data_IF_971308439080
#
_entry.id   IF_971308439080
#
_cell.length_a   1.000
_cell.length_b   1.000
_cell.length_c   1.000
_cell.angle_alpha   90.00
_cell.angle_beta   90.00
_cell.angle_gamma   90.00
#
_symmetry.space_group_name_H-M   'P 1'
#
loop_
_entity.id
_entity.type
_entity.pdbx_description
1 polymer ?
#
# COMPACT_ATOMS: atom_id res chain seq x y z
N UNK A 1 -21.41 -31.31 30.54
CA UNK A 1 -20.89 -30.62 29.63
C UNK A 1 -20.25 -28.84 29.81
N UNK A 2 -19.77 -28.63 29.44
CA UNK A 2 -18.81 -27.19 30.34
C UNK A 2 -19.93 -25.87 29.65
N UNK A 3 -20.15 -25.95 28.06
CA UNK A 3 -20.96 -25.50 27.79
C UNK A 3 -22.41 -25.44 28.42
N UNK A 4 -23.04 -26.04 28.52
CA UNK A 4 -24.34 -26.31 29.02
C UNK A 4 -24.04 -25.86 30.81
N UNK A 5 -22.93 -25.77 31.36
CA UNK A 5 -23.00 -25.23 32.86
C UNK A 5 -22.93 -23.37 32.40
N UNK A 6 -22.32 -22.96 31.46
CA UNK A 6 -21.97 -21.73 30.92
C UNK A 6 -23.52 -21.50 30.83
N UNK A 7 -24.46 -21.77 29.35
CA UNK A 7 -25.50 -21.14 29.71
C UNK A 7 -26.42 -21.09 30.63
N UNK A 8 -26.18 -22.22 31.69
CA UNK A 8 -27.19 -22.08 33.41
C UNK A 8 -26.68 -20.50 34.08
N UNK A 9 -25.31 -19.98 33.56
CA UNK A 9 -24.94 -18.99 34.34
C UNK A 9 -26.33 -17.47 34.38
N UNK A 10 -26.29 -16.88 35.11
CA UNK A 10 -27.43 -15.60 35.69
C UNK A 10 -27.02 -14.32 34.20
N UNK A 11 -26.05 -14.57 33.30
CA UNK A 11 -25.75 -13.27 32.20
C UNK A 11 -26.57 -14.19 31.02
N UNK A 12 -25.91 -15.47 30.70
CA UNK A 12 -26.52 -16.13 29.64
C UNK A 12 -28.04 -16.45 29.61
N UNK A 13 -28.78 -17.01 30.38
CA UNK A 13 -29.78 -17.03 30.74
C UNK A 13 -30.42 -15.61 30.30
N UNK A 14 -30.00 -14.50 30.38
CA UNK A 14 -30.67 -12.34 30.33
C UNK A 14 -30.55 -13.01 28.95
N UNK A 15 -32.13 -12.97 28.38
CA UNK A 15 -32.22 -13.10 27.07
C UNK A 15 -32.00 -11.96 25.95
N UNK A 16 -31.49 -10.91 26.54
CA UNK A 16 -30.53 -9.68 26.33
C UNK A 16 -29.04 -9.97 26.02
N UNK A 17 -28.44 -11.10 26.73
CA UNK A 17 -27.21 -10.98 26.36
C UNK A 17 -26.31 -11.45 25.01
N UNK A 18 -27.45 -11.88 24.17
CA UNK A 18 -26.84 -12.14 22.66
C UNK A 18 -26.99 -11.34 22.02
N UNK A 19 -28.20 -10.08 21.76
CA UNK A 19 -27.98 -8.79 21.26
C UNK A 19 -26.91 -7.91 21.91
N UNK A 20 -26.81 -7.75 23.47
CA UNK A 20 -25.78 -6.86 23.82
C UNK A 20 -24.44 -7.10 23.35
N UNK A 21 -23.62 -8.72 23.86
CA UNK A 21 -22.51 -9.14 22.82
C UNK A 21 -22.65 -8.30 21.76
N UNK A 22 -23.80 -8.56 20.39
CA UNK A 22 -23.16 -8.52 19.02
C UNK A 22 -23.60 -6.74 19.04
N UNK A 23 -24.18 -5.98 19.75
CA UNK A 23 -24.13 -4.56 20.14
C UNK A 23 -23.12 -4.05 20.08
N UNK A 24 -22.04 -5.11 21.60
CA UNK A 24 -20.99 -3.84 21.47
C UNK A 24 -19.77 -4.53 20.75
N UNK A 25 -19.71 -5.84 20.07
CA UNK A 25 -18.41 -6.34 19.66
C UNK A 25 -18.07 -5.62 18.54
N UNK A 26 -18.37 -4.38 17.74
CA UNK A 26 -18.14 -3.54 16.94
C UNK A 26 -16.67 -2.90 17.99
N UNK A 27 -18.23 -2.03 19.03
CA UNK A 27 -16.83 -1.27 19.75
C UNK A 27 -15.30 -2.21 20.11
N UNK A 28 -15.64 -3.33 20.66
CA UNK A 28 -14.55 -3.78 21.08
C UNK A 28 -12.98 -4.26 20.37
N UNK A 29 -14.00 -5.05 19.01
CA UNK A 29 -12.96 -4.93 17.97
C UNK A 29 -12.13 -3.72 17.67
N UNK A 30 -12.82 -2.67 17.35
CA UNK A 30 -12.04 -1.63 16.94
C UNK A 30 -10.76 -1.23 18.03
N UNK A 31 -10.84 -1.46 19.55
CA UNK A 31 -10.72 -1.28 20.29
C UNK A 31 -9.12 -1.84 20.14
N UNK A 32 -9.25 -3.20 20.06
CA UNK A 32 -8.74 -4.49 19.84
C UNK A 32 -7.41 -4.19 18.65
N UNK A 33 -8.22 -4.17 17.21
CA UNK A 33 -7.69 -3.87 16.54
C UNK A 33 -7.30 -3.05 16.51
N UNK A 34 -6.95 -1.22 17.01
CA UNK A 34 -6.64 -0.31 16.98
C UNK A 34 -5.09 -0.39 18.58
N UNK A 35 -5.53 -1.20 19.04
CA UNK A 35 -4.47 -1.09 20.23
C UNK A 35 -3.45 -2.50 19.72
N UNK A 36 -4.23 -3.49 19.05
CA UNK A 36 -3.13 -3.83 18.36
C UNK A 36 -1.46 -3.54 17.58
N UNK A 37 -2.02 -2.46 16.81
CA UNK A 37 -0.53 -1.88 16.19
C UNK A 37 -0.23 -0.64 16.84
N UNK A 38 -1.19 0.23 17.94
CA UNK A 38 -0.81 1.32 18.45
C UNK A 38 0.17 1.27 19.66
N UNK A 39 -0.17 -0.35 20.14
CA UNK A 39 0.89 -1.00 21.36
C UNK A 39 0.97 -0.30 22.62
N UNK A 40 0.20 0.63 22.66
CA UNK A 40 -0.06 1.36 23.89
C UNK A 40 -1.84 1.99 24.43
N UNK A 41 -1.55 2.03 25.28
CA UNK A 41 -3.67 1.73 25.93
C UNK A 41 -3.52 3.70 26.01
N UNK A 42 -2.06 4.32 26.75
CA UNK A 42 -2.57 5.67 26.69
C UNK A 42 -2.45 6.90 25.35
N UNK A 43 -1.81 5.64 24.18
CA UNK A 43 -1.61 6.84 23.02
C UNK A 43 -3.65 6.55 22.65
N UNK A 44 -3.97 5.41 22.44
CA UNK A 44 -5.54 4.41 21.82
C UNK A 44 -6.44 6.08 22.86
N UNK A 45 -6.32 6.16 24.11
CA UNK A 45 -7.33 6.91 24.87
C UNK A 45 -7.23 8.37 24.51
N UNK A 46 -5.91 9.14 24.29
CA UNK A 46 -5.32 10.12 23.91
C UNK A 46 -6.28 10.28 22.65
N UNK A 47 -5.86 9.60 21.37
CA UNK A 47 -6.24 9.17 20.37
C UNK A 47 -7.71 9.55 20.55
N UNK A 48 -8.66 8.29 20.62
CA UNK A 48 -10.00 8.29 20.90
C UNK A 48 -10.56 9.85 21.48
N UNK A 49 -10.12 10.14 22.75
CA UNK A 49 -10.46 11.61 22.82
C UNK A 49 -10.42 12.78 21.88
N UNK A 50 -9.28 12.52 21.52
CA UNK A 50 -8.63 13.83 20.29
C UNK A 50 -9.44 13.70 18.70
N UNK A 51 -9.36 12.57 18.29
CA UNK A 51 -10.11 12.38 16.80
C UNK A 51 -11.00 11.21 17.20
N UNK A 52 -12.25 11.75 18.42
CA UNK A 52 -13.52 10.75 18.28
C UNK A 52 -14.22 10.24 17.09
N UNK A 53 -14.39 11.50 16.42
CA UNK A 53 -15.35 11.23 15.14
C UNK A 53 -14.60 9.72 14.02
N UNK A 54 -13.08 10.33 13.92
CA UNK A 54 -12.70 9.43 13.67
C UNK A 54 -12.85 7.76 14.07
N UNK A 55 -12.10 8.04 15.36
CA UNK A 55 -12.74 6.59 16.37
C UNK A 55 -13.86 6.06 15.77
N UNK A 56 -15.21 6.77 15.84
CA UNK A 56 -16.53 6.55 15.77
C UNK A 56 -17.03 6.19 14.06
N UNK A 57 -15.96 6.75 13.37
CA UNK A 57 -16.30 6.15 11.89
C UNK A 57 -15.55 4.47 11.97
N UNK A 58 -14.52 4.55 12.79
CA UNK A 58 -13.76 3.28 12.70
C UNK A 58 -14.60 2.04 12.77
N UNK A 59 -15.47 2.31 14.06
CA UNK A 59 -16.30 1.84 14.97
C UNK A 59 -17.64 1.22 14.28
N UNK A 60 -18.43 2.02 13.40
CA UNK A 60 -19.10 1.90 12.49
C UNK A 60 -19.02 1.14 10.87
N UNK A 61 -17.50 1.24 10.67
CA UNK A 61 -17.11 0.15 9.56
C UNK A 61 -17.50 -0.88 9.94
N UNK A 62 -16.44 -1.22 11.07
CA UNK A 62 -16.66 -2.36 12.06
C UNK A 62 -18.03 -2.90 12.15
N UNK A 63 -18.82 -2.44 12.22
CA UNK A 63 -20.30 -2.61 12.52
C UNK A 63 -20.88 -3.32 11.13
N UNK A 64 -20.94 -2.10 10.44
CA UNK A 64 -21.23 -2.18 9.26
C UNK A 64 -20.98 -3.76 8.13
N UNK A 65 -19.91 -4.43 8.47
CA UNK A 65 -19.27 -5.57 8.06
C UNK A 65 -20.12 -6.76 8.70
N UNK A 66 -19.71 -6.53 10.33
CA UNK A 66 -20.03 -7.26 11.08
C UNK A 66 -21.94 -7.55 10.95
N UNK A 67 -22.77 -6.59 10.63
CA UNK A 67 -24.11 -6.73 10.66
C UNK A 67 -24.45 -7.60 9.03
N UNK A 68 -23.51 -7.07 8.18
CA UNK A 68 -23.42 -7.33 6.77
C UNK A 68 -23.51 -8.86 6.73
N UNK A 69 -22.66 -9.39 7.49
CA UNK A 69 -22.33 -11.22 7.73
C UNK A 69 -22.89 -11.54 8.28
N UNK A 70 -23.43 -10.96 9.67
CA UNK A 70 -24.41 -11.20 10.44
C UNK A 70 -26.02 -11.92 9.58
N UNK A 71 -26.54 -10.63 8.86
CA UNK A 71 -27.43 -10.65 7.94
C UNK A 71 -27.24 -11.88 6.92
N UNK A 72 -26.55 -12.13 6.89
CA UNK A 72 -26.56 -13.18 5.37
C UNK A 72 -26.55 -14.78 6.25
N UNK A 73 -25.57 -14.63 7.11
CA UNK A 73 -24.98 -16.21 8.04
C UNK A 73 -25.98 -16.65 9.13
N UNK A 74 -26.45 -15.66 9.69
CA UNK A 74 -27.89 -15.43 10.98
C UNK A 74 -27.63 -16.10 12.12
N UNK A 75 -26.07 -16.18 12.31
CA UNK A 75 -25.30 -16.92 13.42
C UNK A 75 -24.42 -15.77 13.67
N UNK A 76 -24.93 -14.88 14.77
CA UNK A 76 -23.98 -13.65 15.22
C UNK A 76 -22.66 -14.25 15.49
N UNK A 77 -22.13 -15.23 16.13
CA UNK A 77 -21.02 -15.72 16.30
C UNK A 77 -20.10 -16.21 15.15
N UNK A 78 -20.98 -16.54 14.21
CA UNK A 78 -19.79 -16.53 12.67
C UNK A 78 -19.53 -15.15 12.53
N UNK A 79 -20.73 -14.62 12.33
CA UNK A 79 -19.78 -12.92 12.10
C UNK A 79 -18.61 -12.72 12.90
N UNK A 80 -18.86 -12.82 14.26
CA UNK A 80 -17.92 -12.36 15.34
C UNK A 80 -16.49 -12.55 14.50
N UNK A 81 -16.80 -13.74 14.41
CA UNK A 81 -15.45 -14.74 14.12
C UNK A 81 -14.85 -14.13 12.59
N UNK A 82 -16.12 -14.32 11.73
CA UNK A 82 -15.14 -13.73 10.52
C UNK A 82 -14.63 -12.14 10.64
N UNK A 83 -15.51 -11.21 10.83
CA UNK A 83 -15.43 -10.04 11.64
C UNK A 83 -14.44 -9.88 12.30
N UNK A 84 -13.81 -10.09 13.30
CA UNK A 84 -12.48 -10.15 13.85
C UNK A 84 -11.67 -11.11 13.79
N UNK A 85 -11.35 -11.84 12.84
CA UNK A 85 -10.54 -12.54 12.31
C UNK A 85 -10.11 -10.97 11.02
N UNK A 86 -11.12 -11.04 10.01
CA UNK A 86 -10.43 -10.01 9.10
C UNK A 86 -9.60 -8.83 9.94
N UNK A 87 -10.25 -7.86 10.97
CA UNK A 87 -9.76 -6.88 11.78
C UNK A 87 -8.41 -7.09 12.77
N UNK A 88 -8.34 -8.13 12.72
CA UNK A 88 -6.84 -8.76 14.13
C UNK A 88 -5.94 -8.99 12.69
N UNK A 89 -6.45 -9.23 11.60
CA UNK A 89 -5.46 -9.80 10.66
C UNK A 89 -5.04 -8.53 10.14
N UNK A 90 -5.88 -7.74 9.98
CA UNK A 90 -5.08 -5.99 9.39
C UNK A 90 -4.32 -5.73 10.47
N UNK A 91 -4.54 -5.52 11.68
CA UNK A 91 -3.76 -4.89 12.56
C UNK A 91 -2.67 -5.77 13.08
N UNK A 92 -2.54 -6.95 12.58
CA UNK A 92 -1.46 -7.74 12.66
C UNK A 92 -0.23 -7.20 11.73
N UNK A 93 -1.13 -7.17 9.87
CA UNK A 93 -0.40 -6.99 8.82
C UNK A 93 0.47 -5.33 9.48
N UNK A 94 -0.66 -4.56 9.53
CA UNK A 94 0.18 -3.17 10.10
C UNK A 94 0.65 -3.18 10.93
N UNK A 95 1.10 -3.95 12.11
CA UNK A 95 1.93 -3.85 13.05
C UNK A 95 3.44 -4.11 12.26
N UNK A 96 3.58 -5.79 11.54
CA UNK A 96 4.79 -5.99 11.55
C UNK A 96 5.13 -5.32 10.22
N UNK A 97 4.45 -4.84 9.64
CA UNK A 97 4.79 -3.92 7.95
C UNK A 97 5.54 -2.82 8.48
N UNK A 98 4.57 -1.91 9.40
CA UNK A 98 5.56 -0.44 9.78
C UNK A 98 6.69 -1.15 10.58
N UNK A 99 7.04 -2.15 11.58
CA UNK A 99 8.02 -2.37 12.54
C UNK A 99 9.16 -3.09 11.21
N UNK A 100 8.69 -3.50 10.30
CA UNK A 100 9.99 -3.89 9.11
C UNK A 100 10.35 -2.98 8.16
N UNK A 101 9.56 -2.05 7.97
CA UNK A 101 9.28 -1.09 6.53
C UNK A 101 9.46 0.67 6.79
N UNK A 102 8.74 0.75 7.99
CA UNK A 102 8.64 1.90 8.45
C UNK A 102 6.98 2.59 7.78
N UNK A 103 6.60 1.79 6.91
CA UNK A 103 5.03 2.57 6.18
C UNK A 103 3.92 1.50 6.61
N UNK A 104 3.18 2.59 6.51
CA UNK A 104 2.05 1.77 7.06
C UNK A 104 1.40 1.03 5.59
N UNK A 105 -0.18 -0.02 6.52
CA UNK A 105 -0.61 -0.76 5.34
C UNK A 105 -1.69 -0.08 4.85
N UNK A 106 -1.26 -0.49 3.72
CA UNK A 106 -2.10 0.69 2.55
C UNK A 106 -3.28 -0.57 1.62
N UNK A 107 -4.13 0.01 1.05
CA UNK A 107 -5.20 -0.87 -0.36
C UNK A 107 -3.99 -1.68 -1.15
N UNK A 108 -2.69 -0.58 -2.13
CA UNK A 108 -1.81 -0.99 -3.05
C UNK A 108 -1.38 -2.43 -2.63
N UNK A 109 -1.19 -2.40 -1.21
CA UNK A 109 -0.04 -3.29 -0.51
C UNK A 109 -0.85 -4.79 -1.10
N UNK A 110 -2.34 -5.14 -0.95
CA UNK A 110 -2.58 -5.97 -2.03
C UNK A 110 -2.51 -6.08 -2.91
N UNK A 111 -2.43 -5.38 -4.05
CA UNK A 111 -1.96 -6.03 -5.32
C UNK A 111 -0.66 -6.45 -5.24
N UNK A 112 0.40 -6.76 -4.11
CA UNK A 112 1.80 -7.41 -4.28
C UNK A 112 1.52 -8.42 -3.00
N UNK A 113 0.16 -8.80 -3.12
CA UNK A 113 0.23 -9.98 -1.90
C UNK A 113 0.73 -11.44 -2.99
N UNK A 114 0.29 -11.44 -4.06
CA UNK A 114 1.08 -12.82 -4.37
C UNK A 114 2.00 -12.59 -4.70
N UNK A 115 3.20 -11.83 -3.91
CA UNK A 115 4.62 -12.01 -3.46
C UNK A 115 4.61 -12.05 -2.14
N UNK A 116 3.74 -11.99 -1.65
CA UNK A 116 3.79 -12.78 -0.11
C UNK A 116 4.52 -13.60 0.50
N UNK A 117 4.64 -14.96 -0.13
CA UNK A 117 5.67 -15.59 0.04
C UNK A 117 6.62 -15.16 -0.25
N UNK A 118 7.68 -14.73 -0.93
CA UNK A 118 8.63 -13.87 -0.84
C UNK A 118 9.01 -13.01 -0.11
N UNK A 119 7.77 -12.20 0.29
CA UNK A 119 8.43 -11.11 1.09
C UNK A 119 8.68 -11.78 2.39
N UNK A 120 7.36 -13.01 3.06
CA UNK A 120 7.98 -13.58 3.99
C UNK A 120 9.55 -14.34 4.08
N UNK A 121 10.02 -14.22 3.39
CA UNK A 121 11.23 -14.55 3.33
C UNK A 121 12.13 -13.51 3.96
N UNK A 122 12.18 -12.52 3.31
CA UNK A 122 12.74 -11.46 3.90
C UNK A 122 12.44 -10.93 5.43
N UNK A 123 11.02 -10.78 6.10
CA UNK A 123 10.33 -10.70 6.99
C UNK A 123 10.46 -11.64 8.07
N UNK A 124 11.50 -10.97 9.52
CA UNK A 124 11.36 -12.18 10.18
C UNK A 124 10.08 -11.33 11.20
N UNK A 125 9.12 -12.19 10.83
CA UNK A 125 7.84 -11.68 12.29
C UNK A 125 8.57 -11.83 13.37
N UNK A 126 8.70 -10.61 14.46
CA UNK A 126 8.33 -10.56 15.83
C UNK A 126 7.41 -11.03 16.50
N UNK A 127 7.62 -12.28 17.36
CA UNK A 127 6.00 -12.02 18.12
C UNK A 127 5.78 -11.33 18.94
N UNK A 128 4.83 -10.76 19.37
CA UNK A 128 4.10 -9.50 19.90
C UNK A 128 3.34 -10.02 20.94
N UNK A 129 3.82 -10.03 22.40
CA UNK A 129 2.55 -10.45 23.20
C UNK A 129 1.14 -9.81 22.89
N UNK A 130 1.25 -8.54 23.13
CA UNK A 130 0.02 -8.00 22.96
C UNK A 130 -0.89 -8.43 22.23
N UNK A 131 -0.53 -8.32 20.94
CA UNK A 131 -1.28 -8.29 19.52
C UNK A 131 -2.01 -9.99 20.13
N UNK A 132 -1.08 -11.11 20.60
CA UNK A 132 -1.55 -12.31 20.56
C UNK A 132 -2.77 -12.52 21.58
N UNK A 133 -2.56 -11.75 22.55
CA UNK A 133 -3.63 -11.35 23.87
C UNK A 133 -5.01 -11.06 23.10
N UNK A 134 -4.55 -9.95 22.22
CA UNK A 134 -5.64 -9.04 21.71
C UNK A 134 -6.52 -10.35 21.12
N UNK A 135 -5.37 -10.88 20.07
CA UNK A 135 -6.54 -12.24 19.34
C UNK A 135 -7.29 -12.92 20.51
N UNK A 136 -6.21 -13.84 21.12
CA UNK A 136 -7.41 -14.81 22.22
C UNK A 136 -8.41 -13.99 22.74
N UNK A 137 -8.41 -12.55 23.09
CA UNK A 137 -9.50 -11.91 23.89
C UNK A 137 -11.00 -11.59 23.08
N UNK A 138 -10.26 -11.16 21.85
CA UNK A 138 -11.31 -11.26 20.42
C UNK A 138 -12.13 -12.42 20.17
N UNK A 139 -11.18 -14.08 20.08
CA UNK A 139 -11.51 -15.62 19.99
C UNK A 139 -12.44 -15.59 21.61
N UNK A 140 -12.20 -14.94 22.78
CA UNK A 140 -13.34 -15.41 23.71
C UNK A 140 -14.47 -15.06 23.71
N UNK A 141 -13.90 -13.43 23.23
CA UNK A 141 -15.94 -12.54 23.19
C UNK A 141 -16.60 -13.58 21.84
N UNK A 142 -16.19 -13.97 20.69
CA UNK A 142 -16.78 -14.75 19.77
C UNK A 142 -17.40 -16.00 20.49
N UNK A 143 -16.26 -16.64 21.60
CA UNK A 143 -16.97 -18.06 22.56
C UNK A 143 -17.95 -17.35 22.98
N UNK A 144 -17.94 -16.39 23.47
CA UNK A 144 -18.97 -16.02 24.93
C UNK A 144 -20.56 -15.87 23.68
N UNK A 145 -20.18 -15.00 22.23
CA UNK A 145 -21.55 -15.06 21.85
C UNK A 145 -22.19 -16.20 21.16
N UNK A 146 -21.20 -17.41 20.86
CA UNK A 146 -21.27 -18.73 20.44
C UNK A 146 -22.14 -19.14 21.85
N UNK A 147 -21.85 -18.87 23.24
CA UNK A 147 -22.25 -19.92 24.26
C UNK A 147 -23.99 -18.83 24.41
N UNK A 148 -24.09 -17.78 24.03
CA UNK A 148 -25.15 -16.74 24.11
C UNK A 148 -26.53 -17.08 23.20
N UNK A 149 -25.79 -17.90 21.68
CA UNK A 149 -26.52 -18.86 20.57
C UNK A 149 -27.30 -17.86 20.17
N UNK A 150 -27.54 -16.84 20.12
CA UNK A 150 -28.19 -15.62 19.48
C UNK A 150 -28.14 -16.02 18.05
N UNK A 151 -29.57 -16.04 17.15
CA UNK A 151 -29.57 -15.75 15.77
C UNK A 151 -30.86 -15.03 15.52
N UNK A 152 -30.74 -14.39 14.33
CA UNK A 152 -30.93 -13.03 13.69
C UNK A 152 -32.28 -13.95 12.94
N UNK A 153 -33.41 -13.58 13.12
CA UNK A 153 -34.72 -14.02 12.91
C UNK A 153 -35.85 -12.86 11.96
N UNK A 154 -36.15 -13.92 11.03
CA UNK A 154 -36.62 -13.11 9.89
C UNK A 154 -36.71 -13.99 8.31
N UNK A 155 -37.30 -12.95 7.65
CA UNK A 155 -37.32 -13.70 5.76
C UNK A 155 -35.48 -13.72 5.54
N UNK A 156 -35.33 -14.65 5.01
CA UNK A 156 -33.63 -14.71 4.46
C UNK A 156 -33.69 -13.97 3.31
N UNK A 157 -34.21 -13.68 2.54
CA UNK A 157 -34.42 -12.53 1.09
C UNK A 157 -34.58 -11.34 1.73
N UNK A 158 -35.29 -11.04 2.87
CA UNK A 158 -35.43 -9.71 3.29
C UNK A 158 -33.59 -8.92 4.13
N UNK A 159 -33.36 -10.07 4.85
CA UNK A 159 -31.83 -10.00 5.36
C UNK A 159 -30.76 -9.77 3.82
N UNK A 160 -30.87 -10.56 3.29
CA UNK A 160 -29.94 -10.66 2.51
C UNK A 160 -29.89 -9.16 1.51
N UNK A 161 -31.26 -8.63 1.23
CA UNK A 161 -31.30 -7.53 0.52
C UNK A 161 -31.00 -6.17 1.54
N UNK A 162 -30.98 -6.34 2.77
CA UNK A 162 -30.72 -5.65 3.70
C UNK A 162 -29.23 -5.57 3.67
N UNK A 163 -28.50 -6.39 3.54
CA UNK A 163 -27.55 -6.27 3.62
C UNK A 163 -26.32 -6.10 2.64
N UNK A 164 -27.08 -6.92 1.39
CA UNK A 164 -26.60 -6.20 -0.14
C UNK A 164 -26.83 -4.05 0.21
N UNK A 165 -27.93 -4.28 0.64
CA UNK A 165 -28.39 -2.50 0.33
C UNK A 165 -27.14 -1.66 1.75
N UNK A 166 -27.09 -2.50 2.64
CA UNK A 166 -26.19 -1.80 3.55
C UNK A 166 -24.62 -1.74 3.13
N UNK A 167 -23.76 -2.58 2.59
CA UNK A 167 -22.89 -3.13 1.78
C UNK A 167 -22.74 -1.93 0.82
N UNK A 168 -23.52 -2.18 -0.18
CA UNK A 168 -23.51 -1.26 -1.11
C UNK A 168 -23.75 0.43 -1.05
N UNK A 169 -25.11 0.31 -0.60
CA UNK A 169 -24.78 1.97 0.27
C UNK A 169 -22.90 2.23 0.75
N UNK A 170 -22.52 1.83 1.76
CA UNK A 170 -21.31 1.83 2.34
C UNK A 170 -19.91 1.88 1.21
N UNK A 171 -19.87 0.82 0.18
CA UNK A 171 -19.32 0.29 -0.91
C UNK A 171 -18.71 2.22 -1.66
N UNK A 172 -20.61 2.23 -1.79
CA UNK A 172 -20.45 3.88 -2.88
C UNK A 172 -20.10 4.81 -2.20
N UNK A 173 -20.28 5.20 -1.06
CA UNK A 173 -20.11 6.24 0.08
C UNK A 173 -18.32 6.60 0.10
N UNK A 174 -17.59 5.19 0.43
CA UNK A 174 -16.03 5.19 -0.12
C UNK A 174 -15.60 4.93 -1.12
N UNK A 175 -16.01 4.67 -1.74
CA UNK A 175 -15.35 3.88 -3.33
C UNK A 175 -15.72 5.16 -4.43
N UNK A 176 -16.16 6.39 -3.86
CA UNK A 176 -17.13 7.55 -4.86
C UNK A 176 -15.94 9.12 -4.28
N UNK A 177 -15.72 9.47 -4.70
CA UNK A 177 -14.76 10.75 -3.94
C UNK A 177 -15.97 11.67 -4.00
N UNK A 178 -16.66 11.89 -4.39
CA UNK A 178 -17.77 12.93 -4.61
C UNK A 178 -18.29 12.91 -2.87
N UNK A 179 -18.81 11.38 -3.00
CA UNK A 179 -19.67 10.93 -1.75
C UNK A 179 -18.33 10.67 -0.45
N UNK A 180 -17.60 10.28 -0.73
CA UNK A 180 -16.42 10.09 0.13
C UNK A 180 -15.93 11.51 1.01
N UNK A 181 -15.85 12.47 0.04
CA UNK A 181 -15.32 14.02 0.68
C UNK A 181 -16.24 14.49 2.14
N UNK A 182 -17.38 14.44 1.80
CA UNK A 182 -18.28 14.81 2.73
C UNK A 182 -18.70 13.83 4.02
N UNK A 183 -18.20 12.80 3.62
CA UNK A 183 -17.95 11.55 5.05
C UNK A 183 -16.92 12.09 5.56
N UNK A 184 -15.31 12.14 5.32
CA UNK A 184 -14.29 12.66 5.73
C UNK A 184 -15.10 14.28 6.79
N UNK A 185 -15.40 15.25 6.26
CA UNK A 185 -15.76 16.54 7.12
C UNK A 185 -16.49 16.16 8.22
N UNK A 186 -17.37 15.33 7.95
CA UNK A 186 -18.71 14.65 9.33
C UNK A 186 -17.47 14.01 10.33
N UNK A 187 -16.63 13.65 10.10
CA UNK A 187 -15.96 12.52 10.70
C UNK A 187 -14.85 13.02 11.30
N UNK A 188 -14.29 13.79 10.54
CA UNK A 188 -12.80 14.97 10.77
C UNK A 188 -11.61 13.95 10.47
N UNK A 189 -11.69 13.32 9.10
CA UNK A 189 -10.73 12.07 8.38
C UNK A 189 -10.35 13.16 7.61
N UNK A 190 -8.90 12.90 7.93
CA UNK A 190 -7.83 13.18 6.76
C UNK A 190 -7.71 12.60 6.20
N UNK A 191 -7.83 12.92 4.15
CA UNK A 191 -8.11 12.70 3.17
C UNK A 191 -7.06 12.75 2.62
N UNK A 192 -6.23 13.66 3.02
CA UNK A 192 -4.68 14.31 1.92
C UNK A 192 -3.67 12.91 1.48
N UNK A 193 -3.72 13.60 -0.02
CA UNK A 193 -2.80 12.90 -0.80
C UNK A 193 -1.16 12.57 -0.01
N UNK A 194 -0.83 11.93 0.51
CA UNK A 194 0.92 11.77 0.58
C UNK A 194 2.31 11.51 -0.28
N UNK A 195 3.45 12.01 -0.11
CA UNK A 195 3.77 12.86 -0.54
C UNK A 195 5.18 11.83 -0.49
N UNK A 196 5.45 11.27 1.01
CA UNK A 196 6.48 10.93 1.34
C UNK A 196 6.44 10.07 2.84
N UNK A 197 6.79 8.96 3.56
CA UNK A 197 6.72 8.50 4.58
C UNK A 197 6.48 9.39 6.50
N UNK A 198 7.02 10.93 6.24
CA UNK A 198 6.50 11.72 7.09
C UNK A 198 4.90 12.38 6.86
N UNK A 199 4.66 12.79 5.96
CA UNK A 199 3.01 12.98 5.53
C UNK A 199 2.43 11.55 5.75
N UNK A 200 2.85 10.40 5.39
CA UNK A 200 2.23 8.91 5.81
C UNK A 200 1.53 9.03 7.05
N UNK A 201 3.08 8.80 7.99
CA UNK A 201 2.21 8.71 9.53
C UNK A 201 2.01 9.98 10.17
N UNK A 202 2.17 11.56 9.12
CA UNK A 202 1.33 12.46 9.96
C UNK A 202 -0.42 12.34 9.23
N UNK A 203 -0.69 11.76 8.43
CA UNK A 203 -2.15 10.91 7.61
C UNK A 203 -2.77 10.43 9.18
N UNK A 204 -1.62 9.28 9.12
CA UNK A 204 -1.50 8.15 10.06
C UNK A 204 -1.92 8.49 11.62
N UNK A 205 -1.42 9.14 12.16
CA UNK A 205 -1.98 9.80 13.48
C UNK A 205 -3.08 10.37 13.72
N UNK A 206 -3.21 10.78 12.56
CA UNK A 206 -5.19 11.69 12.21
C UNK A 206 -6.18 10.96 12.44
N UNK A 207 -5.73 9.73 11.54
CA UNK A 207 -6.80 8.85 11.09
C UNK A 207 -6.63 7.59 11.82
N UNK A 208 -5.86 7.04 12.02
CA UNK A 208 -5.46 5.29 12.43
C UNK A 208 -5.71 4.10 11.48
N UNK A 209 -5.37 3.15 11.90
CA UNK A 209 -5.74 2.30 11.38
C UNK A 209 -6.72 1.69 10.20
N UNK A 210 -7.98 1.62 10.92
CA UNK A 210 -9.10 1.40 9.99
C UNK A 210 -9.35 2.73 9.02
N UNK A 211 -9.31 3.53 10.20
CA UNK A 211 -9.97 4.77 8.71
C UNK A 211 -9.05 5.06 7.70
N UNK A 212 -7.39 5.21 7.57
CA UNK A 212 -6.46 5.04 7.02
C UNK A 212 -6.21 4.43 5.94
N UNK A 213 -6.38 3.04 6.49
CA UNK A 213 -6.93 1.89 5.36
C UNK A 213 -7.82 2.08 4.55
N UNK A 214 -9.15 2.39 5.19
CA UNK A 214 -10.11 3.32 4.26
C UNK A 214 -10.05 4.12 3.16
N UNK A 215 -9.12 5.45 3.84
CA UNK A 215 -8.83 6.43 3.00
C UNK A 215 -7.57 5.58 1.49
N UNK A 216 -7.21 5.03 2.08
CA UNK A 216 -5.98 4.33 0.93
C UNK A 216 -6.83 3.29 0.06
N UNK A 217 -8.32 2.60 -0.11
CA UNK A 217 -9.08 2.12 -0.69
C UNK A 217 -10.22 3.07 -1.41
N UNK A 218 -10.34 4.88 -1.07
CA UNK A 218 -10.69 5.98 -1.39
C UNK A 218 -9.77 6.51 -2.83
N UNK A 219 -8.51 6.54 -1.98
CA UNK A 219 -7.05 6.74 -3.07
C UNK A 219 -6.86 5.96 -3.98
N UNK A 220 -7.19 5.16 -3.99
CA UNK A 220 -7.06 3.54 -5.25
C UNK A 220 -7.77 4.18 -6.35
N UNK A 221 -9.25 4.88 -5.93
CA UNK A 221 -9.81 4.04 -7.37
C UNK A 221 -10.22 6.28 -7.78
N UNK A 222 -9.47 7.62 -7.21
CA UNK A 222 -9.18 8.34 -7.51
C UNK A 222 -8.12 8.29 -9.10
N UNK A 223 -8.58 9.04 -9.76
CA UNK A 223 -8.04 9.07 -11.21
C UNK A 223 -6.37 9.87 -10.51
N UNK A 224 -5.41 9.02 -11.14
CA UNK A 224 -4.36 9.85 -11.20
C UNK A 224 -3.81 10.88 -11.74
N UNK A 225 -4.08 10.99 -12.82
CA UNK A 225 -4.24 12.41 -13.90
C UNK A 225 -5.57 13.17 -13.37
N UNK A 226 -5.61 14.59 -12.84
CA UNK A 226 -6.79 15.02 -13.10
C UNK A 226 -6.37 16.24 -14.33
N UNK A 227 -7.31 16.71 -14.67
CA UNK A 227 -7.62 17.45 -16.33
C UNK A 227 -7.18 18.48 -15.85
N UNK A 228 -6.54 19.57 -15.81
CA UNK A 228 -6.04 20.98 -15.49
C UNK A 228 -6.79 22.13 -16.15
N UNK A 229 -7.63 22.92 -15.35
CA UNK A 229 -8.24 23.89 -15.61
C UNK A 229 -8.21 24.65 -17.18
N UNK A 230 -7.28 24.50 -17.21
CA UNK A 230 -6.61 25.28 -19.09
C UNK A 230 -6.55 23.86 -19.54
N UNK A 231 -7.16 23.02 -19.71
CA UNK A 231 -6.66 21.84 -20.81
C UNK A 231 -7.33 22.32 -21.87
N UNK A 232 -6.67 22.36 -23.10
CA UNK A 232 -7.42 22.58 -24.27
C UNK A 232 -6.75 21.94 -25.76
N UNK A 233 -7.32 21.56 -26.51
CA UNK A 233 -6.20 21.46 -27.77
C UNK A 233 -5.14 22.66 -28.03
N UNK A 234 -5.52 23.64 -27.70
CA UNK A 234 -5.08 24.95 -28.70
C UNK A 234 -4.02 25.06 -27.40
N UNK A 235 -4.08 24.38 -26.36
CA UNK A 235 -3.00 24.98 -25.05
C UNK A 235 -2.18 23.61 -25.10
N UNK A 236 -2.77 22.40 -25.79
CA UNK A 236 -1.27 21.26 -25.94
C UNK A 236 -0.64 21.71 -27.36
N UNK A 237 -1.24 22.16 -28.46
CA UNK A 237 -0.71 22.92 -29.60
C UNK A 237 0.55 24.11 -29.45
N UNK A 238 0.02 25.11 -28.68
CA UNK A 238 0.93 25.90 -28.55
C UNK A 238 2.55 25.09 -27.33
N UNK A 239 1.85 24.77 -26.38
CA UNK A 239 3.20 23.81 -25.52
C UNK A 239 4.20 22.98 -26.40
N UNK A 240 3.28 22.53 -27.34
CA UNK A 240 4.22 21.39 -28.37
C UNK A 240 5.07 22.13 -29.16
N UNK A 241 4.59 23.44 -29.63
CA UNK A 241 4.98 24.44 -30.74
C UNK A 241 6.74 24.73 -30.03
N UNK A 242 6.16 25.64 -28.96
CA UNK A 242 7.53 26.03 -28.00
C UNK A 242 8.48 24.91 -27.24
N UNK A 243 7.38 23.58 -27.70
CA UNK A 243 8.88 22.81 -26.77
C UNK A 243 9.33 21.47 -27.75
N UNK A 244 8.98 21.52 -29.14
CA UNK A 244 9.33 20.73 -30.16
C UNK A 244 10.85 21.78 -30.47
N UNK A 245 12.03 21.06 -30.78
CA UNK A 245 13.13 21.78 -31.42
C UNK A 245 12.86 22.24 -33.11
N UNK A 246 13.34 23.12 -33.10
CA UNK A 246 12.64 23.79 -34.92
C UNK A 246 13.83 22.42 -35.55
N UNK A 247 13.37 22.54 -37.11
CA UNK A 247 13.64 21.51 -37.93
C UNK A 247 15.31 21.98 -38.19
N UNK A 248 15.72 22.91 -37.88
CA UNK A 248 17.20 23.28 -37.99
C UNK A 248 17.88 22.94 -36.73
N UNK A 249 17.25 22.78 -35.65
CA UNK A 249 18.38 22.26 -34.86
C UNK A 249 17.81 20.49 -34.47
N UNK A 250 16.81 20.18 -34.96
CA UNK A 250 16.73 18.77 -35.21
C UNK A 250 17.73 18.10 -36.57
N UNK A 251 17.58 18.59 -37.41
CA UNK A 251 18.83 17.98 -38.20
C UNK A 251 20.24 18.26 -38.04
N UNK A 252 20.29 19.15 -37.08
CA UNK A 252 21.86 19.41 -36.40
C UNK A 252 22.26 18.51 -35.56
N UNK A 253 21.06 18.20 -34.37
CA UNK A 253 21.45 17.39 -33.61
C UNK A 253 21.73 15.63 -34.08
N UNK A 254 20.64 15.27 -35.18
CA UNK A 254 20.71 14.15 -35.82
C UNK A 254 22.23 13.92 -37.11
N UNK A 255 22.44 15.19 -37.48
CA UNK A 255 24.10 15.15 -37.95
C UNK A 255 25.45 15.15 -36.89
N UNK A 256 24.73 15.29 -35.94
CA UNK A 256 25.95 14.99 -34.45
C UNK A 256 25.68 13.25 -34.04
N UNK A 257 24.48 13.20 -33.93
CA UNK A 257 24.56 12.00 -33.70
C UNK A 257 25.21 10.80 -34.95
N UNK A 258 24.85 10.75 -36.09
CA UNK A 258 25.50 9.95 -37.19
C UNK A 258 27.12 10.17 -37.29
N UNK A 259 27.87 11.88 -36.36
CA UNK A 259 29.38 11.29 -36.62
C UNK A 259 29.84 10.96 -34.92
N UNK A 260 28.46 10.77 -34.37
CA UNK A 260 28.87 10.40 -32.84
C UNK A 260 29.25 8.84 -32.33
N UNK A 261 30.62 8.82 -31.82
CA UNK A 261 30.56 7.16 -31.16
C UNK A 261 29.96 6.67 -30.38
N UNK A 262 28.33 5.40 -30.74
CA UNK A 262 27.90 4.94 -29.53
C UNK A 262 28.38 4.05 -28.24
N UNK A 263 28.06 4.86 -27.57
CA UNK A 263 29.40 3.75 -26.43
C UNK A 263 27.98 2.54 -26.29
N UNK A 264 28.58 1.73 -24.80
CA UNK A 264 27.52 1.55 -24.61
C UNK A 264 27.57 1.86 -22.86
N UNK A 265 25.81 1.66 -22.59
CA UNK A 265 25.40 3.00 -21.89
C UNK A 265 24.68 1.76 -20.86
N UNK A 266 25.13 1.77 -19.59
CA UNK A 266 24.15 1.14 -17.96
C UNK A 266 24.43 1.74 -17.07
N UNK A 267 22.38 2.00 -16.70
CA UNK A 267 22.04 2.48 -15.93
C UNK A 267 22.33 1.79 -14.44
N UNK A 268 22.48 1.59 -13.32
CA UNK A 268 22.86 0.74 -11.80
C UNK A 268 21.82 1.59 -11.03
N UNK A 269 20.59 1.12 -10.89
CA UNK A 269 19.76 1.53 -9.49
C UNK A 269 20.33 0.63 -8.62
N UNK A 270 20.91 1.50 -7.85
CA UNK A 270 21.12 0.30 -6.10
C UNK A 270 20.28 1.88 -4.66
N UNK A 271 19.21 1.48 -4.81
CA UNK A 271 18.20 1.38 -4.33
C UNK A 271 18.96 1.37 -2.76
N UNK A 272 19.17 0.19 -2.63
CA UNK A 272 19.41 0.13 -1.04
C UNK A 272 20.76 0.94 -0.53
N UNK A 273 21.40 0.95 -1.66
CA UNK A 273 23.04 1.82 -1.32
C UNK A 273 22.40 3.08 -0.33
N UNK A 274 23.22 3.11 0.80
CA UNK A 274 23.55 4.40 1.31
C UNK A 274 24.82 5.00 1.56
N UNK A 275 25.47 6.10 1.96
CA UNK A 275 27.04 6.57 2.60
C UNK A 275 26.93 6.91 4.16
N UNK A 276 26.68 5.59 4.61
CA UNK A 276 26.30 5.77 6.32
C UNK A 276 27.38 6.99 7.30
N UNK A 277 28.44 7.44 6.09
CA UNK A 277 28.71 8.51 6.83
C UNK A 277 28.51 9.53 7.00
N UNK A 278 27.71 9.79 6.71
CA UNK A 278 26.94 11.12 6.57
C UNK A 278 25.94 11.46 7.89
N UNK A 279 25.28 9.98 7.95
CA UNK A 279 24.11 9.52 8.88
C UNK A 279 24.69 9.31 10.53
N UNK A 280 25.20 8.20 10.66
CA UNK A 280 26.34 7.41 11.57
C UNK A 280 27.17 7.83 12.23
N UNK A 281 28.23 8.53 11.28
CA UNK A 281 29.86 8.76 11.82
C UNK A 281 30.64 7.59 11.56
N UNK A 282 30.54 6.24 10.71
CA UNK A 282 31.26 5.40 11.13
C UNK A 282 33.21 5.59 10.96
N UNK A 283 33.63 4.92 11.97
CA UNK A 283 34.72 5.10 12.19
C UNK A 283 35.51 4.48 11.39
N UNK A 284 35.42 3.38 10.22
CA UNK A 284 36.25 3.06 9.10
C UNK A 284 35.45 3.59 8.19
N UNK A 285 34.35 4.44 7.98
CA UNK A 285 33.94 5.24 6.83
C UNK A 285 34.21 4.88 5.34
N UNK A 286 35.57 5.81 5.65
CA UNK A 286 36.49 6.33 4.61
C UNK A 286 37.12 4.68 4.18
N UNK A 287 37.48 3.73 4.49
CA UNK A 287 37.65 2.26 4.41
C UNK A 287 36.86 1.71 3.60
N UNK A 288 35.55 1.57 4.20
CA UNK A 288 34.23 0.85 3.77
C UNK A 288 34.29 1.70 2.16
N UNK A 289 33.77 2.78 1.96
CA UNK A 289 33.50 3.34 0.47
C UNK A 289 34.97 3.59 -0.34
N UNK A 290 35.66 3.78 0.43
CA UNK A 290 37.06 3.91 -0.85
C UNK A 290 37.09 3.80 -2.21
N UNK A 291 36.43 2.35 -2.95
CA UNK A 291 36.50 1.92 -3.86
C UNK A 291 35.11 2.91 -4.67
N UNK A 292 33.87 3.44 -3.92
CA UNK A 292 32.91 4.48 -4.45
C UNK A 292 33.36 5.79 -4.42
N UNK A 293 34.41 5.99 -3.53
CA UNK A 293 34.89 7.48 -3.45
C UNK A 293 35.77 7.65 -4.58
N UNK A 294 36.63 6.69 -5.30
CA UNK A 294 37.08 6.66 -6.31
C UNK A 294 36.38 6.90 -7.44
N UNK A 295 35.58 6.13 -7.61
CA UNK A 295 34.74 5.72 -8.53
C UNK A 295 33.99 7.61 -8.83
N UNK A 296 33.63 8.53 -7.48
CA UNK A 296 32.89 9.30 -7.62
C UNK A 296 34.31 10.20 -8.41
N UNK A 297 35.33 10.44 -8.01
CA UNK A 297 36.74 11.34 -8.08
C UNK A 297 36.54 11.42 -9.86
N UNK A 298 36.01 9.96 -10.39
CA UNK A 298 36.99 9.73 -12.10
C UNK A 298 35.99 10.16 -12.75
N UNK A 299 34.22 10.37 -12.11
CA UNK A 299 33.13 11.05 -12.86
C UNK A 299 32.53 12.21 -12.60
N UNK A 300 31.35 12.48 -12.70
CA UNK A 300 30.34 13.22 -12.96
C UNK A 300 29.70 12.61 -10.92
N UNK A 301 29.41 13.63 -10.16
CA UNK A 301 28.93 13.86 -9.02
C UNK A 301 27.71 14.10 -8.51
N UNK A 302 26.51 14.03 -7.70
CA UNK A 302 25.72 14.98 -7.52
C UNK A 302 24.93 14.22 -6.35
N UNK A 303 23.64 15.06 -5.87
CA UNK A 303 22.65 14.53 -5.23
C UNK A 303 21.14 14.10 -5.92
N UNK A 304 20.65 13.08 -6.36
CA UNK A 304 19.30 12.61 -7.01
C UNK A 304 17.93 12.56 -5.70
N UNK A 305 17.11 13.20 -5.80
CA UNK A 305 15.72 13.36 -4.68
C UNK A 305 14.95 12.31 -5.86
N UNK A 306 14.76 11.41 -4.90
CA UNK A 306 13.60 10.11 -5.56
C UNK A 306 12.35 10.25 -4.73
N UNK A 307 11.37 9.85 -5.77
CA UNK A 307 10.14 9.62 -5.03
C UNK A 307 9.64 8.85 -3.71
N UNK A 308 10.65 7.72 -3.53
CA UNK A 308 10.55 6.27 -2.52
C UNK A 308 11.21 7.26 -1.15
N UNK A 309 11.10 6.46 -0.12
CA UNK A 309 11.81 6.11 1.31
C UNK A 309 11.23 4.46 1.62
N UNK A 310 12.29 3.82 1.60
CA UNK A 310 12.43 2.37 2.64
C UNK A 310 12.06 1.39 1.58
N UNK A 311 10.95 1.44 0.72
CA UNK A 311 10.26 0.26 -0.45
C UNK A 311 9.93 1.11 -1.63
N UNK A 312 9.10 0.78 -2.85
CA UNK A 312 8.41 1.17 -3.59
C UNK A 312 9.59 1.75 -4.62
N UNK A 313 10.45 0.87 -5.41
CA UNK A 313 11.73 0.79 -6.22
C UNK A 313 10.97 1.43 -7.57
N UNK A 314 9.91 0.65 -7.75
CA UNK A 314 8.95 0.47 -8.93
C UNK A 314 8.58 2.22 -8.93
N UNK A 315 8.66 3.33 -8.42
CA UNK A 315 8.12 4.49 -8.87
C UNK A 315 9.67 5.50 -9.04
N UNK A 316 10.86 4.84 -8.95
CA UNK A 316 12.05 5.32 -8.94
C UNK A 316 12.23 5.43 -10.01
N UNK A 317 12.24 3.81 -10.56
CA UNK A 317 12.13 3.23 -11.89
C UNK A 317 11.44 4.05 -13.10
N UNK A 318 9.93 4.12 -12.45
CA UNK A 318 9.24 4.68 -13.40
C UNK A 318 9.82 6.14 -13.84
N UNK A 319 9.98 7.11 -13.03
CA UNK A 319 11.01 8.06 -12.87
C UNK A 319 12.25 8.25 -14.04
N UNK A 320 12.93 7.41 -14.01
CA UNK A 320 13.76 7.29 -14.69
C UNK A 320 13.19 6.73 -16.17
N UNK A 321 12.15 5.82 -16.39
CA UNK A 321 12.47 5.51 -18.06
C UNK A 321 11.38 6.23 -18.52
N UNK A 322 10.54 7.09 -17.93
CA UNK A 322 9.53 8.86 -18.29
C UNK A 322 9.97 9.53 -18.71
N UNK A 323 10.97 10.04 -17.03
CA UNK A 323 11.56 11.79 -17.12
C UNK A 323 10.36 12.17 -16.50
N UNK A 324 9.35 11.29 -16.27
CA UNK A 324 8.53 11.79 -15.70
C UNK A 324 8.10 12.13 -14.02
N UNK A 325 8.03 13.00 -13.21
CA UNK A 325 7.95 12.64 -11.69
C UNK A 325 6.67 12.37 -11.26
N UNK A 326 6.53 11.12 -10.27
CA UNK A 326 4.99 10.42 -10.18
C UNK A 326 4.10 11.26 -9.18
N UNK A 327 5.18 12.42 -8.30
CA UNK A 327 4.21 13.56 -7.99
C UNK A 327 3.22 14.08 -8.86
N UNK A 328 3.79 14.43 -10.43
CA UNK A 328 2.67 14.75 -11.24
C UNK A 328 1.32 13.88 -11.51
N UNK A 329 1.44 12.67 -10.49
CA UNK A 329 0.27 11.33 -11.16
C UNK A 329 -0.29 10.89 -9.92
N UNK A 330 -0.33 12.21 -8.89
CA UNK A 330 -0.72 11.93 -7.27
C UNK A 330 -0.10 10.97 -6.23
N UNK A 331 1.14 10.84 -6.36
CA UNK A 331 2.20 10.07 -5.95
C UNK A 331 1.37 8.43 -5.84
N UNK A 332 0.75 8.16 -7.17
CA UNK A 332 0.50 6.79 -6.96
C UNK A 332 1.59 5.41 -6.67
N UNK A 333 1.24 4.85 -6.06
CA UNK A 333 2.02 3.85 -5.68
C UNK A 333 2.74 2.74 -6.24
N UNK A 334 2.37 2.33 -7.92
CA UNK A 334 2.34 1.30 -8.71
C UNK A 334 2.25 2.09 -9.75
N UNK A 335 3.07 3.04 -10.57
CA UNK A 335 2.40 3.97 -11.16
C UNK A 335 2.24 3.48 -13.11
N UNK A 336 3.08 2.18 -13.06
CA UNK A 336 2.97 1.62 -14.28
C UNK A 336 1.80 0.31 -14.68
N UNK A 337 0.53 0.64 -13.68
CA UNK A 337 -0.53 0.66 -13.76
C UNK A 337 -1.23 1.69 -13.84
N UNK A 338 -1.16 2.47 -14.57
CA UNK A 338 -1.74 3.71 -15.25
C UNK A 338 -1.74 3.48 -16.56
N UNK A 339 -0.93 3.02 -17.20
CA UNK A 339 -0.45 2.69 -18.05
C UNK A 339 -1.57 1.77 -19.05
N UNK A 340 -1.79 1.82 -20.08
CA UNK A 340 -2.30 0.66 -20.97
C UNK A 340 -1.78 -0.39 -21.69
N UNK A 341 -2.36 -1.19 -20.82
CA UNK A 341 -1.63 -2.77 -21.02
C UNK A 341 -1.43 -3.55 -22.57
N UNK A 342 -0.46 -4.07 -23.10
CA UNK A 342 -0.20 -4.42 -24.44
C UNK A 342 0.63 -3.67 -25.30
N UNK A 343 0.50 -2.22 -24.90
CA UNK A 343 1.14 -1.38 -25.63
C UNK A 343 2.64 -0.44 -25.44
N UNK A 344 3.07 -0.70 -26.40
CA UNK A 344 4.43 -0.08 -26.63
C UNK A 344 4.57 1.46 -25.78
N UNK A 345 5.49 1.88 -24.92
CA UNK A 345 5.50 3.13 -24.29
C UNK A 345 7.06 3.39 -24.64
N UNK A 346 6.56 4.81 -24.49
CA UNK A 346 7.74 5.91 -25.26
C UNK A 346 8.85 6.09 -24.24
N UNK A 347 9.82 5.54 -23.45
CA UNK A 347 10.58 5.94 -22.92
C UNK A 347 12.00 5.90 -23.02
N UNK A 348 12.84 5.62 -21.96
CA UNK A 348 14.50 6.20 -22.06
C UNK A 348 15.11 4.76 -23.46
N UNK A 349 14.56 3.22 -22.62
CA UNK A 349 14.85 2.36 -23.05
C UNK A 349 14.33 2.11 -24.89
N UNK A 350 12.74 2.61 -25.40
CA UNK A 350 12.18 2.91 -26.87
C UNK A 350 13.30 4.23 -27.61
N UNK A 351 13.76 4.75 -26.70
CA UNK A 351 14.33 6.39 -27.17
C UNK A 351 15.75 5.24 -27.79
N UNK A 352 16.23 5.03 -26.88
CA UNK A 352 17.55 3.76 -27.60
C UNK A 352 17.65 2.93 -28.43
N UNK A 353 16.64 2.27 -28.17
CA UNK A 353 16.25 0.97 -29.21
C UNK A 353 16.20 1.42 -30.69
N UNK A 354 15.44 2.72 -30.67
CA UNK A 354 14.80 3.56 -31.87
C UNK A 354 16.56 4.18 -32.53
N UNK A 355 17.01 4.68 -31.87
CA UNK A 355 18.62 5.05 -31.98
C UNK A 355 19.32 4.40 -32.49
N UNK A 356 19.19 2.25 -32.37
CA UNK A 356 19.63 1.43 -32.37
C UNK A 356 20.54 1.03 -31.99
N UNK A 357 20.57 0.87 -30.73
CA UNK A 357 20.65 -0.03 -29.50
C UNK A 357 20.29 -1.32 -29.53
N UNK A 358 21.04 -1.98 -28.74
CA UNK A 358 20.43 -2.82 -28.02
C UNK A 358 20.14 -2.96 -26.66
N UNK A 359 18.51 -3.10 -26.29
CA UNK A 359 18.25 -2.88 -25.19
C UNK A 359 18.21 -4.08 -23.66
N UNK A 360 18.69 -4.28 -22.93
CA UNK A 360 18.66 -4.78 -21.91
C UNK A 360 18.21 -4.47 -20.21
N UNK A 361 17.03 -5.15 -19.74
CA UNK A 361 16.64 -5.21 -18.63
C UNK A 361 17.12 -6.12 -17.55
N UNK A 362 18.01 -5.91 -16.42
CA UNK A 362 18.48 -6.86 -16.21
C UNK A 362 17.63 -6.32 -14.13
N UNK A 363 16.99 -7.83 -13.43
CA UNK A 363 16.98 -7.45 -11.85
C UNK A 363 16.90 -9.00 -11.41
N UNK A 364 17.89 -9.41 -10.24
CA UNK A 364 18.46 -10.26 -9.66
C UNK A 364 16.71 -10.83 -8.51
N UNK A 365 16.03 -10.35 -9.31
CA UNK A 365 14.58 -11.13 -8.47
C UNK A 365 13.31 -11.60 -9.55
N UNK A 366 12.77 -11.85 -9.01
CA UNK A 366 11.50 -12.40 -9.56
C UNK A 366 10.50 -11.98 -10.87
N UNK A 367 10.31 -12.01 -11.81
CA UNK A 367 9.72 -11.28 -12.99
C UNK A 367 8.58 -10.99 -12.90
N UNK A 368 7.48 -12.32 -11.79
CA UNK A 368 6.12 -11.05 -11.68
C UNK A 368 6.09 -10.66 -10.50
N UNK A 369 7.06 -10.04 -9.52
CA UNK A 369 6.90 -8.98 -9.17
C UNK A 369 7.47 -7.28 -9.61
N UNK A 370 6.24 -7.09 -9.10
CA UNK A 370 5.27 -5.39 -9.92
C UNK A 370 5.37 -6.07 -11.90
N UNK A 371 4.84 -7.09 -11.57
CA UNK A 371 4.57 -7.58 -13.07
C UNK A 371 5.66 -7.33 -14.16
N UNK A 372 6.85 -7.30 -13.92
CA UNK A 372 8.14 -6.65 -14.59
C UNK A 372 8.12 -7.02 -15.91
N UNK A 373 7.83 -8.56 -16.26
CA UNK A 373 8.12 -9.08 -17.72
C UNK A 373 7.36 -8.00 -18.20
N UNK A 374 6.17 -8.13 -17.90
CA UNK A 374 5.08 -7.68 -19.08
C UNK A 374 5.54 -5.95 -19.41
N UNK A 375 5.48 -5.73 -17.85
CA UNK A 375 5.95 -3.71 -18.20
C UNK A 375 7.09 -3.58 -18.75
N UNK A 376 8.32 -4.39 -18.48
CA UNK A 376 9.65 -3.77 -18.98
C UNK A 376 9.71 -4.23 -20.32
N UNK A 377 8.91 -5.31 -20.79
CA UNK A 377 8.75 -5.60 -22.01
C UNK A 377 8.14 -4.67 -22.84
N UNK A 378 6.67 -3.68 -22.36
CA UNK A 378 5.76 -2.34 -23.02
C UNK A 378 6.76 -1.13 -23.01
N UNK A 379 8.39 -1.29 -21.81
CA UNK A 379 8.95 -0.27 -22.09
C UNK A 379 10.11 -0.05 -23.16
N UNK A 380 9.75 -1.17 -24.00
CA UNK A 380 10.84 -1.71 -25.20
C UNK A 380 12.16 -1.86 -25.15
N UNK A 381 12.14 -2.83 -23.80
CA UNK A 381 13.42 -3.59 -23.53
C UNK A 381 13.70 -4.67 -24.22
N UNK A 382 14.49 -5.06 -25.57
CA UNK A 382 14.80 -6.14 -26.26
C UNK A 382 15.19 -7.77 -25.31
N UNK A 383 15.33 -7.65 -24.28
CA UNK A 383 15.84 -8.43 -23.20
C UNK A 383 15.86 -8.41 -21.91
N UNK A 384 15.15 -8.88 -21.58
CA UNK A 384 14.73 -9.27 -19.56
C UNK A 384 15.21 -10.31 -18.71
N UNK A 385 15.89 -10.14 -18.47
CA UNK A 385 16.57 -10.85 -17.45
C UNK A 385 16.79 -10.87 -16.01
N UNK A 386 15.85 -11.79 -15.52
CA UNK A 386 15.60 -12.14 -14.02
C UNK A 386 16.49 -13.31 -13.21
N UNK A 387 15.84 -13.62 -11.55
CA UNK A 387 16.41 -14.22 -10.66
C UNK A 387 16.38 -15.83 -12.19
N UNK A 388 15.53 -16.16 -12.59
CA UNK A 388 15.52 -17.46 -13.39
C UNK A 388 16.44 -17.49 -14.71
N UNK A 389 17.09 -16.65 -14.69
CA UNK A 389 18.07 -16.48 -15.83
C UNK A 389 19.89 -16.46 -15.36
N UNK A 390 19.94 -16.25 -14.06
CA UNK A 390 20.89 -16.47 -13.47
C UNK A 390 21.40 -17.99 -12.66
N UNK A 391 23.09 -17.91 -13.39
CA UNK A 391 23.15 -19.44 -13.24
C UNK A 391 24.30 -18.72 -11.46
N UNK A 392 23.74 -19.43 -10.63
CA UNK A 392 24.21 -19.24 -9.15
C UNK A 392 25.49 -20.04 -8.93
N UNK A 393 26.61 -20.21 -8.18
CA UNK A 393 27.11 -21.78 -8.00
C UNK A 393 26.86 -21.56 -6.18
N UNK A 394 26.90 -20.53 -5.53
CA UNK A 394 26.53 -19.74 -4.56
C UNK A 394 25.41 -18.87 -4.31
N UNK A 395 24.44 -19.60 -2.83
CA UNK A 395 23.84 -18.32 -2.58
C UNK A 395 23.98 -17.59 -1.43
N UNK A 396 24.54 -16.19 -1.83
CA UNK A 396 25.17 -15.12 -0.48
C UNK A 396 24.07 -14.72 -0.11
N UNK A 397 22.63 -15.43 0.08
CA UNK A 397 21.52 -14.63 0.68
C UNK A 397 21.37 -15.26 1.59
N UNK A 398 21.56 -14.47 2.98
CA UNK A 398 21.66 -14.38 4.35
C UNK A 398 21.78 -15.64 5.80
N UNK A 399 23.02 -14.99 6.19
CA UNK A 399 23.36 -15.25 6.84
C UNK A 399 22.98 -13.87 7.66
N UNK A 400 22.00 -13.00 7.66
CA UNK A 400 21.51 -12.18 8.55
C UNK A 400 20.42 -12.43 9.82
#
# INVERSE_FOLDING_TARGET
>A
NMIQRLRETRFFRWKGAGPLLAGVFPIVLCIFAELGQMQDLSDLLAFTWTNFGVFLFSCLLIAVVFWTVALIVRRVWISGAVTGALFMIISAVEYHKYVVTGSHFQFSDLYMATGFADVSKFARLKFNPLLFVLILLTALYVFAMFVAGWRLKGRFWKQCSMAAVMAGVTAIAILVPAFFAPVCQVFGIDDTVTYNSYSEDARFDNNNLITNFTVSINQSVKSAVTEPEEYSEEAIEEILENSIPSEEEAEQALAEQETAVKPNIVFIMSESYADFRRIYGLENGDEIYAAFDQVCAEGTTGTSVVPTFGNGTVRTEFELMFGLPVKSLNNVEIPHKLLKSGVEQDTFASMYKEAGYNTTYIHPFRSNFYDRQDVYSEYGFDRLIFEDDFTVEEEYFRDY
#
